data_IF_219708895617
#
_entry.id   IF_219708895617
#
_cell.length_a   1.000
_cell.length_b   1.000
_cell.length_c   1.000
_cell.angle_alpha   90.00
_cell.angle_beta   90.00
_cell.angle_gamma   90.00
#
_symmetry.space_group_name_H-M   'P 1'
#
loop_
_entity.id
_entity.type
_entity.pdbx_description
1 polymer ?
#
# COMPACT_ATOMS: atom_id res chain seq x y z
N UNK A 1 5.48 5.77 -13.62
CA UNK A 1 6.05 4.65 -12.76
C UNK A 1 5.03 3.65 -12.51
N UNK A 2 5.00 2.45 -11.98
CA UNK A 2 3.98 2.16 -11.97
C UNK A 2 3.51 2.40 -9.71
N UNK A 3 1.95 3.04 -10.05
CA UNK A 3 1.49 2.97 -8.58
C UNK A 3 0.64 1.68 -8.24
N UNK A 4 0.98 1.61 -6.89
CA UNK A 4 0.74 0.25 -6.25
C UNK A 4 0.02 0.77 -5.02
N UNK A 5 -1.22 0.25 -5.09
CA UNK A 5 -2.17 0.49 -3.63
C UNK A 5 -1.96 -1.12 -2.49
N UNK A 6 -0.94 -0.97 -1.81
CA UNK A 6 -1.87 -1.91 -0.35
C UNK A 6 -2.47 -2.29 0.86
N UNK A 7 -3.31 -2.98 0.66
CA UNK A 7 -4.03 -3.13 1.56
C UNK A 7 -4.14 -4.52 2.27
N UNK A 8 -3.86 -3.94 3.82
CA UNK A 8 -3.61 -5.73 4.75
C UNK A 8 -3.99 -4.83 6.10
N UNK A 9 -4.25 -5.85 7.00
CA UNK A 9 -4.81 -5.56 8.20
C UNK A 9 -3.85 -5.23 9.25
N UNK A 10 -2.80 -5.86 8.54
CA UNK A 10 -1.37 -6.25 9.72
C UNK A 10 -0.28 -5.17 9.19
N UNK A 11 0.28 -3.86 10.31
CA UNK A 11 0.49 -2.68 9.87
C UNK A 11 2.28 -3.30 9.70
N UNK A 12 2.67 -4.35 9.83
CA UNK A 12 4.01 -4.54 9.76
C UNK A 12 4.11 -5.12 8.06
N UNK A 13 2.84 -5.57 7.67
CA UNK A 13 3.06 -6.13 6.46
C UNK A 13 3.20 -4.95 5.46
N UNK A 14 2.30 -3.84 5.82
CA UNK A 14 1.78 -2.35 4.59
C UNK A 14 3.47 -2.01 5.38
N UNK A 15 4.29 -2.11 6.08
CA UNK A 15 6.05 -1.29 5.93
C UNK A 15 6.78 -2.18 4.91
N UNK A 16 6.71 -3.65 5.53
CA UNK A 16 7.44 -4.37 4.59
C UNK A 16 7.37 -4.11 3.17
N UNK A 17 5.70 -4.32 2.59
CA UNK A 17 5.36 -3.86 1.22
C UNK A 17 5.89 -2.77 0.40
N UNK A 18 5.69 -1.54 1.35
CA UNK A 18 6.22 -0.60 0.87
C UNK A 18 7.61 -0.04 0.41
N UNK A 19 8.29 -0.91 1.73
CA UNK A 19 9.74 -0.58 1.49
C UNK A 19 10.48 -1.69 0.42
N UNK A 20 9.77 -2.97 -0.13
CA UNK A 20 10.16 -3.67 -1.06
C UNK A 20 9.72 -3.43 -2.43
N UNK A 21 8.00 -2.84 -2.54
CA UNK A 21 7.88 -2.32 -3.81
C UNK A 21 8.55 -0.99 -4.18
N UNK A 22 8.85 0.16 -3.42
CA UNK A 22 9.46 1.46 -3.39
C UNK A 22 10.88 1.27 -4.17
N UNK A 23 11.75 -0.06 -3.62
CA UNK A 23 13.04 -0.47 -3.64
C UNK A 23 12.87 -0.80 -5.07
N UNK A 24 11.78 -1.22 -5.97
CA UNK A 24 11.73 -1.60 -7.56
C UNK A 24 10.99 -0.88 -8.17
N UNK A 25 11.41 0.77 -7.75
CA UNK A 25 10.79 1.87 -8.42
C UNK A 25 9.66 2.07 -8.12
N UNK A 26 8.37 1.49 -7.61
CA UNK A 26 6.86 1.57 -7.78
C UNK A 26 7.06 2.79 -6.81
N UNK A 27 5.86 3.49 -7.41
CA UNK A 27 5.08 4.53 -6.43
C UNK A 27 4.05 3.81 -5.31
N UNK A 28 4.03 3.59 -4.02
CA UNK A 28 3.24 2.63 -3.23
C UNK A 28 2.66 3.47 -2.07
N UNK A 29 1.10 3.40 -2.24
CA UNK A 29 -0.02 3.67 -1.07
C UNK A 29 -0.81 2.47 -0.36
N UNK A 30 -0.51 2.44 0.95
CA UNK A 30 -1.07 1.73 2.49
C UNK A 30 -2.75 2.04 3.01
N UNK A 31 -3.26 1.04 2.68
CA UNK A 31 -4.17 1.44 3.39
C UNK A 31 -4.16 -0.04 4.57
N UNK A 32 -5.05 0.28 5.56
CA UNK A 32 -5.27 -0.40 6.99
C UNK A 32 -6.68 -1.37 7.00
N UNK A 33 -7.38 -1.55 5.69
CA UNK A 33 -8.54 -2.31 5.36
C UNK A 33 -9.28 -1.52 4.14
N UNK A 34 -10.07 -2.72 3.48
CA UNK A 34 -11.08 -2.29 2.18
C UNK A 34 -11.76 -1.08 2.56
N UNK A 35 -12.27 -0.86 3.64
CA UNK A 35 -13.14 0.38 3.64
C UNK A 35 -12.19 1.85 3.59
N UNK A 36 -10.90 2.05 4.35
CA UNK A 36 -9.59 2.77 3.87
C UNK A 36 -9.12 2.51 2.70
N UNK A 37 -8.83 1.93 2.27
CA UNK A 37 -8.81 1.83 0.74
C UNK A 37 -9.58 2.81 -0.26
N UNK A 38 -11.04 2.06 0.06
CA UNK A 38 -12.25 2.81 -0.98
C UNK A 38 -12.07 4.33 -0.42
N UNK A 39 -12.17 4.84 0.56
CA UNK A 39 -11.98 6.33 0.98
C UNK A 39 -11.51 7.07 0.24
N UNK A 40 -9.90 6.43 0.00
CA UNK A 40 -8.80 7.51 0.10
C UNK A 40 -8.84 7.34 -1.19
N UNK A 41 -9.33 6.43 -2.10
CA UNK A 41 -8.62 5.95 -3.58
C UNK A 41 -9.85 6.60 -4.53
N UNK A 42 -11.23 6.07 -3.91
CA UNK A 42 -12.24 5.83 -5.03
C UNK A 42 -13.33 7.13 -4.42
#
# INVERSE_FOLDING_TARGET
GLGVLVVDDTGVNLVVARRTLSRCGAAVATAGSGEDAVRRWL
#
